data_IF_722744445584
#
_entry.id   IF_722744445584
#
_cell.length_a   1.000
_cell.length_b   1.000
_cell.length_c   1.000
_cell.angle_alpha   90.00
_cell.angle_beta   90.00
_cell.angle_gamma   90.00
#
_symmetry.space_group_name_H-M   'P 1'
#
loop_
_entity.id
_entity.type
_entity.pdbx_description
1 polymer ?
#
# COMPACT_ATOMS: atom_id res chain seq x y z
N UNK A 1 -13.06 -14.43 4.21
CA UNK A 1 -12.03 -13.50 4.15
C UNK A 1 -11.51 -13.09 4.14
N UNK A 2 -10.68 -12.54 3.21
CA UNK A 2 -9.26 -12.45 2.49
C UNK A 2 -8.55 -12.16 3.61
N UNK A 3 -7.02 -12.58 3.79
CA UNK A 3 -6.48 -12.14 4.91
C UNK A 3 -5.03 -10.45 4.69
N UNK A 4 -4.92 -9.75 4.83
CA UNK A 4 -3.93 -8.55 4.87
C UNK A 4 -3.04 -9.29 3.56
N UNK A 5 -2.20 -10.55 4.07
CA UNK A 5 -1.15 -11.05 3.06
C UNK A 5 -2.01 -11.93 2.17
N UNK A 6 -3.09 -11.81 1.53
CA UNK A 6 -3.45 -12.51 0.22
C UNK A 6 -3.52 -10.97 -0.49
N UNK A 7 -4.32 -9.82 -0.11
CA UNK A 7 -3.87 -8.66 -0.48
C UNK A 7 -2.69 -8.09 -0.56
N UNK A 8 -1.63 -7.90 0.19
CA UNK A 8 -0.17 -7.69 -0.29
C UNK A 8 0.18 -8.47 -1.31
N UNK A 9 0.02 -9.65 -1.73
CA UNK A 9 0.14 -10.93 -2.55
C UNK A 9 -0.37 -10.30 -4.01
N UNK A 10 -1.81 -10.13 -4.15
CA UNK A 10 -2.61 -9.42 -5.12
C UNK A 10 -2.12 -8.31 -5.33
N UNK A 11 -1.69 -7.46 -4.39
CA UNK A 11 -0.74 -5.74 -4.88
C UNK A 11 0.65 -6.43 -5.31
N UNK A 12 1.43 -6.89 -4.96
CA UNK A 12 2.48 -7.26 -5.89
C UNK A 12 2.04 -8.08 -6.89
N UNK A 13 1.40 -8.60 -7.09
CA UNK A 13 0.83 -9.67 -8.29
C UNK A 13 0.45 -8.61 -9.54
N UNK A 14 -0.10 -7.52 -9.38
CA UNK A 14 -1.24 -6.14 -9.85
C UNK A 14 0.34 -5.83 -10.66
N UNK A 15 1.24 -5.07 -9.54
CA UNK A 15 2.88 -4.25 -10.34
C UNK A 15 3.45 -4.89 -11.28
N UNK A 16 3.58 -6.40 -10.21
CA UNK A 16 4.33 -7.16 -11.28
C UNK A 16 4.67 -8.05 -12.26
N UNK A 17 3.23 -7.63 -12.61
CA UNK A 17 2.53 -8.37 -14.25
C UNK A 17 3.06 -7.18 -15.67
N UNK A 18 3.34 -5.62 -14.87
CA UNK A 18 3.02 -4.74 -15.70
C UNK A 18 4.22 -4.16 -15.34
N UNK A 19 5.54 -3.35 -16.82
CA UNK A 19 6.29 -2.71 -16.13
C UNK A 19 5.41 -1.56 -16.70
N UNK A 20 4.18 -1.63 -17.16
CA UNK A 20 3.60 -0.07 -17.10
C UNK A 20 3.12 0.33 -16.22
N UNK A 21 2.43 -0.55 -15.06
CA UNK A 21 2.05 0.20 -14.01
C UNK A 21 3.43 0.42 -12.91
N UNK A 22 4.58 -0.13 -13.21
CA UNK A 22 5.43 -0.08 -12.11
C UNK A 22 6.35 1.16 -12.46
N UNK A 23 6.05 1.67 -13.80
CA UNK A 23 6.67 2.79 -14.09
C UNK A 23 5.43 4.27 -13.77
N UNK A 24 4.21 4.09 -13.88
CA UNK A 24 3.17 4.72 -13.14
C UNK A 24 3.27 4.78 -11.96
N UNK A 25 3.43 3.83 -11.22
CA UNK A 25 3.66 3.97 -9.60
C UNK A 25 5.21 4.51 -9.46
N UNK A 26 5.83 4.80 -9.71
CA UNK A 26 7.22 5.25 -10.12
C UNK A 26 6.75 6.93 -10.43
N UNK A 27 6.05 8.09 -11.29
CA UNK A 27 5.98 8.43 -11.82
C UNK A 27 5.05 9.44 -10.73
N UNK A 28 4.01 8.44 -10.21
CA UNK A 28 3.24 8.60 -8.82
C UNK A 28 3.87 9.24 -7.00
N UNK A 29 4.91 7.91 -7.45
CA UNK A 29 6.10 8.46 -6.08
C UNK A 29 6.57 9.52 -6.19
N UNK A 30 6.97 10.18 -7.49
CA UNK A 30 7.99 11.00 -7.87
C UNK A 30 7.22 12.34 -7.80
N UNK A 31 6.04 12.53 -8.18
CA UNK A 31 5.33 13.79 -7.65
C UNK A 31 4.48 13.81 -6.16
N UNK A 32 4.31 13.07 -5.51
CA UNK A 32 3.43 12.83 -3.97
C UNK A 32 5.51 13.18 -2.98
N UNK A 33 6.69 13.40 -4.05
CA UNK A 33 7.86 13.65 -3.15
C UNK A 33 8.36 12.11 -2.50
N UNK A 34 7.95 10.99 -2.88
CA UNK A 34 8.27 9.90 -1.67
C UNK A 34 9.22 9.15 -2.66
N UNK A 35 9.84 8.43 -1.62
CA UNK A 35 11.22 7.70 -2.43
C UNK A 35 10.70 6.33 -3.16
N UNK A 36 10.77 5.96 -4.22
CA UNK A 36 9.86 5.14 -4.85
C UNK A 36 10.68 3.30 -4.10
N UNK A 37 9.44 2.85 -3.48
CA UNK A 37 9.91 1.38 -3.15
C UNK A 37 9.13 0.35 -3.82
N UNK A 38 9.93 -0.24 -4.27
CA UNK A 38 9.27 -1.71 -5.04
C UNK A 38 8.40 -2.32 -3.66
N UNK A 39 7.05 -2.30 -4.63
CA UNK A 39 5.91 -3.22 -3.45
C UNK A 39 6.25 -4.70 -4.13
N UNK A 40 6.82 -5.00 -2.40
CA UNK A 40 7.66 -6.66 -2.32
C UNK A 40 6.91 -8.04 -1.89
N UNK A 41 6.92 -8.92 -2.38
CA UNK A 41 6.37 -10.00 -2.46
C UNK A 41 6.25 -10.50 -0.68
N UNK A 42 5.07 -11.44 -0.59
CA UNK A 42 5.40 -11.40 1.01
C UNK A 42 5.16 -13.28 0.35
N UNK A 43 6.30 -13.95 0.94
CA UNK A 43 6.97 -15.46 0.82
C UNK A 43 5.77 -15.65 2.52
N UNK A 44 5.16 -17.04 2.20
CA UNK A 44 4.65 -17.52 3.37
C UNK A 44 5.48 -18.08 4.68
N UNK A 45 6.37 -18.24 4.47
CA UNK A 45 7.18 -19.19 5.42
C UNK A 45 8.24 -18.09 6.36
N UNK A 46 8.11 -16.86 5.93
CA UNK A 46 9.48 -15.56 6.41
C UNK A 46 8.41 -14.02 6.78
N UNK A 47 8.38 -14.60 8.26
CA UNK A 47 7.96 -12.45 8.74
C UNK A 47 8.71 -11.19 8.50
N UNK A 48 10.41 -12.00 8.00
CA UNK A 48 10.93 -10.94 7.26
C UNK A 48 10.73 -10.73 5.93
N UNK A 49 9.93 -10.98 5.41
CA UNK A 49 9.08 -11.23 4.00
C UNK A 49 7.99 -10.01 3.93
N UNK A 50 7.21 -10.55 5.17
CA UNK A 50 5.81 -9.81 5.00
C UNK A 50 6.67 -8.26 5.99
N UNK A 51 7.22 -9.02 6.52
CA UNK A 51 8.07 -7.33 7.31
C UNK A 51 8.35 -6.13 6.65
N UNK A 52 9.02 -6.79 5.20
CA UNK A 52 9.42 -6.06 4.48
C UNK A 52 8.60 -5.28 3.32
N UNK A 53 7.64 -6.14 3.33
CA UNK A 53 6.47 -6.02 2.02
C UNK A 53 5.59 -4.76 3.12
N UNK A 54 5.27 -5.74 4.23
CA UNK A 54 4.48 -4.12 5.14
C UNK A 54 5.54 -2.95 5.01
N UNK A 55 6.57 -2.45 5.38
CA UNK A 55 6.85 -1.30 5.36
C UNK A 55 7.37 -0.77 4.37
N UNK A 56 7.63 -1.62 3.13
CA UNK A 56 7.40 -0.88 1.53
C UNK A 56 6.18 -0.56 1.46
N UNK A 57 4.96 -1.25 2.13
CA UNK A 57 3.59 -0.74 1.35
C UNK A 57 3.35 0.67 2.36
N UNK A 58 3.66 0.45 3.34
CA UNK A 58 2.79 1.48 4.14
C UNK A 58 3.83 3.34 4.19
N UNK A 59 5.28 2.80 3.01
CA UNK A 59 6.01 4.51 2.85
C UNK A 59 5.33 4.89 1.82
N UNK A 60 4.62 3.93 0.60
CA UNK A 60 4.05 4.09 -0.64
C UNK A 60 2.85 4.22 -0.78
N UNK A 61 2.12 4.20 0.43
CA UNK A 61 0.68 3.71 -0.03
C UNK A 61 -0.20 5.07 -0.59
N UNK A 62 0.00 5.81 -0.10
CA UNK A 62 -0.21 7.09 -1.02
C UNK A 62 -0.13 6.62 -2.39
N UNK A 63 0.96 6.70 -3.14
CA UNK A 63 1.39 6.55 -4.36
C UNK A 63 0.67 4.90 -4.68
N UNK A 64 0.74 4.21 -4.35
CA UNK A 64 -0.66 2.99 -4.57
C UNK A 64 -1.73 3.50 -4.10
N UNK A 65 -2.24 4.25 -3.47
CA UNK A 65 -4.08 4.53 -3.59
C UNK A 65 -3.76 5.26 -5.07
N UNK A 66 -3.35 6.15 -5.39
CA UNK A 66 -3.29 7.21 -6.45
C UNK A 66 -3.10 6.25 -7.75
N UNK A 67 -2.52 5.28 -7.92
CA UNK A 67 -2.74 4.86 -9.10
C UNK A 67 -3.75 3.71 -9.12
N UNK A 68 -4.41 3.24 -8.32
CA UNK A 68 -4.71 1.90 -7.64
C UNK A 68 -6.54 2.61 -8.38
N UNK A 69 -6.88 3.83 -8.17
CA UNK A 69 -7.84 4.75 -7.71
C UNK A 69 -8.46 4.91 -9.42
N UNK A 70 -7.00 5.28 -10.43
CA UNK A 70 -7.04 5.69 -12.14
C UNK A 70 -7.61 4.71 -12.37
N UNK A 71 -6.96 3.66 -12.15
CA UNK A 71 -7.03 2.10 -13.25
C UNK A 71 -8.36 1.50 -12.89
N UNK A 72 -9.57 1.22 -13.64
CA UNK A 72 -11.01 0.80 -13.85
C UNK A 72 -10.72 -1.09 -13.67
N UNK A 73 -9.09 -1.15 -14.22
CA UNK A 73 -9.14 -2.97 -14.00
C UNK A 73 -8.55 -3.08 -12.52
N UNK A 74 -8.02 -2.42 -11.55
CA UNK A 74 -8.08 -2.38 -10.12
C UNK A 74 -9.12 -1.82 -9.12
N UNK A 75 -10.16 -1.64 -9.69
CA UNK A 75 -11.29 -1.08 -8.44
C UNK A 75 -11.62 -2.03 -7.60
N UNK A 76 -11.42 -3.36 -7.86
CA UNK A 76 -11.38 -4.10 -6.31
C UNK A 76 -10.25 -3.75 -5.32
N UNK A 77 -8.93 -3.79 -5.27
CA UNK A 77 -7.98 -3.32 -4.90
C UNK A 77 -7.79 -1.71 -4.51
N UNK A 78 -8.91 -0.96 -5.20
CA UNK A 78 -8.99 0.15 -4.95
C UNK A 78 -10.00 0.35 -3.81
N UNK A 79 -11.04 -0.50 -3.66
CA UNK A 79 -11.54 -0.89 -2.77
C UNK A 79 -11.36 -1.35 -1.26
N UNK A 80 -10.47 -2.22 -1.62
CA UNK A 80 -9.74 -3.28 -0.30
C UNK A 80 -8.50 -2.05 0.64
N UNK A 81 -7.49 -1.43 -0.67
CA UNK A 81 -6.51 -0.26 -0.52
C UNK A 81 -7.31 0.90 0.67
N UNK A 82 -8.65 1.51 -0.34
CA UNK A 82 -8.69 2.34 0.86
C UNK A 82 -9.86 1.91 2.03
N UNK A 83 -9.43 0.95 2.26
CA UNK A 83 -10.51 0.49 4.15
C UNK A 83 -9.91 1.23 4.78
N UNK A 84 -10.23 1.61 5.92
CA UNK A 84 -9.79 1.79 7.41
C UNK A 84 -9.33 0.76 7.69
N UNK A 85 -10.28 -0.52 7.75
CA UNK A 85 -9.69 -1.70 8.53
C UNK A 85 -8.61 -2.35 7.69
N UNK A 86 -7.78 -2.17 6.41
CA UNK A 86 -7.04 -2.52 5.91
C UNK A 86 -5.50 -1.69 6.33
N UNK A 87 -5.74 -0.54 5.85
CA UNK A 87 -4.72 0.48 6.35
C UNK A 87 -4.18 0.45 8.14
N UNK A 88 -5.64 0.42 9.03
CA UNK A 88 -5.19 0.28 10.13
C UNK A 88 -4.66 -1.21 10.76
N UNK A 89 -4.49 -2.15 9.51
CA UNK A 89 -4.17 -3.46 10.14
C UNK A 89 -2.45 -3.02 9.63
N UNK A 90 -2.28 -2.53 8.11
CA UNK A 90 -0.82 -2.43 8.08
C UNK A 90 -0.33 -1.47 8.34
N UNK A 91 -0.67 -0.75 9.33
CA UNK A 91 -0.04 -0.12 10.30
C UNK A 91 0.27 -0.75 11.78
N UNK A 92 -1.13 -1.88 12.45
CA UNK A 92 -0.64 -2.49 13.59
C UNK A 92 0.49 -3.89 13.21
N UNK A 93 0.61 -4.39 11.53
CA UNK A 93 1.61 -5.10 11.00
C UNK A 93 3.36 -4.15 10.99
N UNK A 94 3.29 -2.82 11.28
CA UNK A 94 4.31 -2.25 11.43
C UNK A 94 4.73 -2.33 12.75
N UNK A 95 4.03 -2.25 13.91
CA UNK A 95 4.53 -2.52 15.03
C UNK A 95 5.07 -3.58 15.40
N UNK A 96 4.24 -5.01 14.69
CA UNK A 96 4.32 -6.14 15.39
C UNK A 96 4.96 -7.20 14.67
N UNK A 97 5.59 -6.50 13.43
CA UNK A 97 6.38 -7.35 13.00
C UNK A 97 7.78 -7.27 13.29
N UNK A 98 8.28 -6.11 13.03
CA UNK A 98 9.88 -5.87 13.60
C UNK A 98 10.55 -6.78 14.40
N UNK A 99 9.19 -7.02 15.60
CA UNK A 99 9.57 -8.05 16.62
C UNK A 99 9.65 -9.14 16.52
N UNK A 100 8.91 -9.77 16.24
CA UNK A 100 8.78 -11.22 15.14
C UNK A 100 9.72 -11.25 14.21
N UNK A 101 10.36 -10.44 13.44
CA UNK A 101 11.59 -10.42 12.86
C UNK A 101 13.30 -10.46 13.29
N UNK A 102 12.63 -9.55 14.22
CA UNK A 102 13.92 -9.58 15.23
C UNK A 102 14.52 -11.07 15.99
N UNK A 103 13.42 -11.31 16.70
CA UNK A 103 13.32 -12.97 16.87
C UNK A 103 13.77 -13.97 16.21
N UNK A 104 13.01 -13.81 14.82
CA UNK A 104 12.89 -14.85 14.13
C UNK A 104 14.98 -14.82 13.58
N UNK A 105 15.06 -13.94 13.64
CA UNK A 105 16.53 -13.98 13.54
C UNK A 105 17.99 -14.19 14.52
N UNK A 106 16.89 -14.03 15.29
CA UNK A 106 18.05 -14.60 17.15
C UNK A 106 17.77 -15.97 16.66
N UNK A 107 16.86 -17.06 16.44
CA UNK A 107 16.74 -18.20 16.17
C UNK A 107 17.29 -19.24 14.83
N UNK A 108 17.65 -17.92 14.15
CA UNK A 108 18.48 -18.32 12.47
C UNK A 108 20.11 -17.84 12.65
N UNK A 109 20.45 -17.78 13.67
CA UNK A 109 21.83 -17.46 13.62
C UNK A 109 22.68 -19.04 13.81
N UNK A 110 23.87 -19.35 12.67
CA UNK A 110 24.15 -20.81 12.84
C UNK A 110 24.67 -20.53 14.27
N UNK A 111 25.03 -19.82 14.81
CA UNK A 111 25.51 -19.95 16.25
C UNK A 111 24.19 -19.72 17.41
N UNK A 112 23.51 -20.78 17.58
CA UNK A 112 22.61 -20.70 18.37
C UNK A 112 22.75 -20.01 19.51
N UNK A 113 22.83 -19.23 19.91
CA UNK A 113 23.09 -18.97 21.24
C UNK A 113 21.54 -18.75 22.57
N UNK A 114 21.44 -20.06 23.71
CA UNK A 114 20.47 -20.66 24.26
C UNK A 114 19.92 -19.58 25.03
N UNK A 115 20.75 -18.77 25.33
CA UNK A 115 21.05 -17.59 26.60
C UNK A 115 20.46 -16.35 26.03
N UNK A 116 20.66 -15.86 24.82
CA UNK A 116 19.93 -14.85 24.13
C UNK A 116 18.59 -15.24 23.67
N UNK A 117 18.21 -16.95 23.28
CA UNK A 117 17.12 -16.79 23.38
C UNK A 117 16.18 -16.66 24.37
N UNK A 118 16.36 -17.02 25.52
CA UNK A 118 15.75 -17.57 26.81
C UNK A 118 15.17 -15.78 27.71
N UNK A 119 16.24 -15.06 26.69
CA UNK A 119 16.22 -13.39 27.26
C UNK A 119 15.61 -12.98 26.03
N UNK A 120 15.50 -13.18 24.97
CA UNK A 120 14.60 -12.49 23.51
C UNK A 120 13.07 -12.66 23.81
N UNK A 121 12.67 -14.21 23.89
CA UNK A 121 11.54 -14.25 23.31
C UNK A 121 10.51 -13.78 25.03
N UNK A 122 10.57 -13.46 26.49
CA UNK A 122 9.75 -12.76 27.28
C UNK A 122 10.03 -11.22 26.65
N UNK A 123 11.17 -11.18 26.57
CA UNK A 123 11.23 -9.01 25.97
C UNK A 123 10.12 -9.16 24.76
N UNK A 124 9.96 -10.29 23.74
CA UNK A 124 9.21 -10.57 22.91
C UNK A 124 7.84 -10.13 22.90
N UNK A 125 7.32 -10.77 24.04
CA UNK A 125 6.28 -11.35 24.65
C UNK A 125 6.02 -9.92 24.93
N UNK A 126 6.61 -9.54 26.43
CA UNK A 126 6.06 -8.36 26.89
C UNK A 126 5.77 -6.89 25.81
N UNK A 127 6.98 -7.04 24.97
CA UNK A 127 6.32 -6.07 23.80
C UNK A 127 5.17 -6.44 23.02
N UNK A 128 4.64 -7.26 22.79
CA UNK A 128 3.83 -7.71 22.34
C UNK A 128 2.38 -7.43 22.76
N UNK A 129 2.08 -7.58 24.37
CA UNK A 129 1.48 -7.44 25.42
C UNK A 129 1.31 -6.45 25.30
N UNK A 130 2.52 -5.19 25.44
CA UNK A 130 2.26 -3.70 25.72
C UNK A 130 1.68 -3.52 24.44
N UNK A 131 1.96 -3.36 23.07
CA UNK A 131 0.95 -3.15 21.70
C UNK A 131 -0.20 -3.52 21.99
N UNK A 132 -0.72 -4.84 22.46
CA UNK A 132 -1.89 -4.96 22.57
C UNK A 132 -2.79 -4.55 23.69
N UNK A 133 -2.01 -3.96 24.74
CA UNK A 133 -2.90 -3.04 26.39
C UNK A 133 -2.89 -1.86 26.09
N UNK A 134 -1.89 -1.44 24.85
CA UNK A 134 -1.73 0.09 25.35
C UNK A 134 -2.68 0.44 24.31
N UNK A 135 -3.19 0.00 23.09
CA UNK A 135 -3.97 0.28 22.23
C UNK A 135 -3.74 1.67 21.69
N UNK A 136 -3.29 2.45 21.97
CA UNK A 136 -3.13 3.70 21.75
C UNK A 136 -2.11 4.58 22.82
N UNK A 137 -1.20 4.06 22.94
CA UNK A 137 0.30 4.52 23.31
C UNK A 137 1.24 5.56 22.31
N UNK A 138 1.60 6.54 23.00
CA UNK A 138 2.61 7.60 21.84
C UNK A 138 3.77 6.71 21.23
N UNK A 139 4.47 6.39 20.02
CA UNK A 139 4.78 6.23 19.52
C UNK A 139 4.31 4.46 19.06
N UNK A 140 3.10 4.15 18.72
CA UNK A 140 2.87 3.07 17.83
C UNK A 140 2.59 3.80 16.29
N UNK A 141 2.75 2.84 15.41
CA UNK A 141 2.44 3.05 14.24
C UNK A 141 0.86 3.18 13.84
N UNK A 142 -0.11 2.06 14.96
CA UNK A 142 -1.62 2.27 14.99
C UNK A 142 -2.03 3.71 15.52
N UNK A 143 -0.71 4.14 16.34
CA UNK A 143 -1.22 5.85 17.33
C UNK A 143 -1.33 6.45 15.77
N UNK A 144 -0.62 6.83 14.84
CA UNK A 144 -0.20 7.35 14.03
C UNK A 144 -0.98 7.32 12.65
N UNK A 145 -1.84 6.49 12.96
CA UNK A 145 -3.24 6.29 11.68
C UNK A 145 -3.93 6.82 11.39
N UNK A 146 -4.38 7.64 12.70
CA UNK A 146 -5.33 8.65 12.54
C UNK A 146 -5.05 10.51 11.94
N UNK A 147 -3.46 10.41 12.64
CA UNK A 147 -2.48 11.76 12.34
C UNK A 147 -2.59 11.63 10.69
N UNK A 148 -2.05 10.42 10.19
CA UNK A 148 -2.00 10.22 8.64
C UNK A 148 -3.38 10.26 7.68
N UNK A 149 -4.32 9.93 8.23
CA UNK A 149 -5.59 10.22 7.73
C UNK A 149 -6.37 11.09 7.75
N UNK A 150 -5.97 11.93 9.14
CA UNK A 150 -5.81 13.82 9.18
C UNK A 150 -5.35 14.25 8.16
N UNK A 151 -4.22 13.63 7.48
CA UNK A 151 -2.98 14.53 6.71
C UNK A 151 -3.64 14.84 5.57
N UNK A 152 -4.18 16.45 5.01
CA UNK A 152 -4.53 17.16 3.56
C UNK A 152 -3.23 16.41 2.06
N UNK A 153 -2.12 16.31 2.86
CA UNK A 153 -1.37 16.09 1.66
C UNK A 153 -0.34 14.42 1.84
N UNK A 154 -1.28 13.77 2.98
CA UNK A 154 -0.64 12.13 3.13
C UNK A 154 -2.40 11.43 2.51
N UNK A 155 -2.66 10.46 3.88
CA UNK A 155 -3.81 9.19 3.53
C UNK A 155 -4.95 10.41 3.41
N UNK A 156 -5.17 11.78 3.82
CA UNK A 156 -6.79 12.60 3.90
C UNK A 156 -6.96 13.14 2.90
N UNK A 157 -6.07 12.90 1.78
CA UNK A 157 -6.28 13.28 -0.06
C UNK A 157 -7.40 11.92 -0.21
N UNK A 158 -7.31 10.90 0.40
CA UNK A 158 -7.63 9.63 -0.44
C UNK A 158 -9.48 9.56 0.48
N UNK A 159 -10.26 9.04 0.05
CA UNK A 159 -11.43 8.76 0.94
C UNK A 159 -11.49 7.32 1.59
N UNK A 160 -10.93 7.21 2.22
CA UNK A 160 -10.74 5.98 3.55
C UNK A 160 -11.59 5.81 3.89
N UNK A 161 -12.40 4.64 3.74
CA UNK A 161 -14.05 4.21 4.36
C UNK A 161 -13.73 3.52 5.31
N UNK A 162 -14.59 4.01 6.44
CA UNK A 162 -14.93 3.75 8.15
C UNK A 162 -15.54 2.13 7.53
N UNK A 163 -16.61 1.95 6.73
CA UNK A 163 -17.57 1.53 6.36
C UNK A 163 -17.13 -0.02 5.54
N UNK A 164 -17.52 -1.56 5.95
CA UNK A 164 -17.32 -1.95 5.01
C UNK A 164 -18.14 -1.89 3.95
N UNK A 165 -17.72 -1.98 2.71
CA UNK A 165 -19.09 -1.78 1.47
C UNK A 165 -19.04 -3.47 1.57
N UNK A 166 -20.55 -3.70 1.55
CA UNK A 166 -20.90 -4.99 1.72
C UNK A 166 -20.16 -5.89 0.21
N UNK A 167 -19.82 -6.99 0.31
CA UNK A 167 -19.75 -7.75 -0.53
C UNK A 167 -20.55 -8.47 -0.98
N UNK A 168 -21.31 -8.06 -2.10
CA UNK A 168 -22.66 -8.90 -2.85
C UNK A 168 -23.71 -8.17 -2.31
N UNK A 169 -23.63 -7.14 -3.85
CA UNK A 169 -24.48 -7.20 -4.27
C UNK A 169 -24.55 -6.78 -5.95
N UNK A 170 -24.25 -8.47 -6.66
CA UNK A 170 -24.57 -8.30 -8.00
C UNK A 170 -25.77 -8.21 -8.26
N UNK A 171 -26.11 -6.56 -8.43
CA UNK A 171 -27.37 -6.22 -9.65
C UNK A 171 -27.33 -6.00 -10.68
N UNK A 172 -27.59 -7.49 -11.41
CA UNK A 172 -28.56 -7.69 -12.58
C UNK A 172 -28.36 -6.49 -13.55
N UNK A 173 -27.44 -6.47 -14.01
CA UNK A 173 -28.00 -5.60 -15.74
C UNK A 173 -27.58 -6.82 -16.72
N UNK A 174 -28.46 -7.77 -16.86
CA UNK A 174 -28.58 -8.46 -18.15
C UNK A 174 -29.69 -8.01 -18.82
N UNK A 175 -28.90 -7.25 -20.22
CA UNK A 175 -29.67 -7.10 -21.49
C UNK A 175 -30.57 -6.11 -21.66
N UNK A 176 -29.71 -4.77 -22.02
CA UNK A 176 -30.01 -4.83 -23.47
C UNK A 176 -29.49 -4.33 -24.54
N UNK A 177 -29.10 -5.40 -25.50
CA UNK A 177 -27.98 -5.53 -26.43
C UNK A 177 -28.86 -5.04 -27.25
N UNK A 178 -28.18 -4.06 -28.28
CA UNK A 178 -28.36 -3.54 -29.13
C UNK A 178 -28.13 -2.20 -29.22
N UNK A 179 -27.00 -1.87 -30.63
CA UNK A 179 -26.49 -2.55 -31.62
C UNK A 179 -25.00 -2.13 -31.76
N UNK A 180 -24.63 -3.23 -32.22
CA UNK A 180 -23.24 -2.71 -33.36
C UNK A 180 -22.68 -1.93 -33.84
N UNK A 181 -21.63 -1.13 -33.61
CA UNK A 181 -20.91 -0.21 -34.82
C UNK A 181 -19.49 -0.40 -34.29
N UNK A 182 -18.68 -1.23 -35.50
CA UNK A 182 -17.31 -1.36 -35.72
C UNK A 182 -16.58 0.14 -36.14
N UNK A 183 -14.97 0.09 -35.02
CA UNK A 183 -14.77 1.20 -35.18
C UNK A 183 -13.02 1.02 -34.38
N UNK A 184 -12.40 0.53 -35.07
CA UNK A 184 -11.01 0.49 -34.60
C UNK A 184 -10.37 2.27 -34.45
N UNK A 185 -9.83 2.31 -33.17
CA UNK A 185 -8.07 2.95 -33.77
C UNK A 185 -7.81 2.95 -32.03
N UNK A 186 -6.16 2.51 -32.12
CA UNK A 186 -5.30 3.50 -31.58
C UNK A 186 -5.26 4.22 -29.98
N UNK A 187 -4.21 3.16 -29.64
CA UNK A 187 -3.39 3.74 -28.12
C UNK A 187 -2.77 5.30 -28.97
N UNK A 188 -3.54 6.17 -28.06
CA UNK A 188 -2.70 7.35 -27.98
C UNK A 188 -2.77 7.88 -26.41
N UNK A 189 -1.46 7.42 -25.59
CA UNK A 189 -0.27 8.73 -25.58
C UNK A 189 -1.28 10.21 -25.35
N UNK A 190 -0.62 10.60 -23.87
CA UNK A 190 -0.89 11.81 -23.97
C UNK A 190 0.14 12.38 -23.34
N UNK A 191 0.65 12.78 -23.96
CA UNK A 191 2.18 13.31 -23.13
C UNK A 191 1.82 14.71 -22.14
N UNK A 192 2.44 15.04 -21.59
CA UNK A 192 3.18 16.20 -20.54
C UNK A 192 2.35 17.31 -21.10
N UNK A 193 1.75 17.73 -20.46
CA UNK A 193 1.39 19.24 -20.17
C UNK A 193 2.05 20.36 -18.75
N UNK A 194 3.07 20.34 -18.60
CA UNK A 194 3.86 21.51 -17.72
C UNK A 194 5.26 21.55 -18.28
N UNK A 195 5.63 23.03 -18.04
CA UNK A 195 6.43 23.85 -18.69
C UNK A 195 6.48 24.37 -20.32
N UNK A 196 5.51 25.44 -20.24
CA UNK A 196 5.67 26.99 -21.20
C UNK A 196 6.19 27.60 -20.41
N UNK A 197 7.16 27.90 -19.91
CA UNK A 197 7.94 28.80 -19.29
C UNK A 197 8.14 30.03 -20.99
N UNK A 198 7.54 31.08 -20.73
CA UNK A 198 7.46 31.92 -22.08
C UNK A 198 8.50 32.63 -22.73
N UNK A 199 9.62 33.49 -23.37
CA UNK A 199 10.25 34.08 -23.30
C UNK A 199 9.61 35.05 -24.59
N UNK A 200 9.76 36.55 -24.39
CA UNK A 200 8.62 37.10 -24.83
C UNK A 200 9.78 38.46 -25.43
N UNK A 201 10.59 38.23 -26.80
CA UNK A 201 11.56 38.92 -27.12
C UNK A 201 11.04 40.26 -28.16
N UNK A 202 10.97 41.42 -28.02
CA UNK A 202 11.04 42.29 -28.27
C UNK A 202 10.55 42.93 -29.98
N UNK A 203 10.05 43.60 -29.85
CA UNK A 203 10.28 45.00 -30.79
C UNK A 203 9.37 45.74 -31.68
N UNK A 204 10.01 47.69 -31.64
CA UNK A 204 9.66 48.60 -32.47
C UNK A 204 8.29 49.16 -32.38
N UNK A 205 8.01 49.91 -31.86
CA UNK A 205 8.11 51.56 -32.91
C UNK A 205 8.66 52.52 -32.18
#
# INVERSE_FOLDING_TARGET
MDTIKEHLQQLHSYFAKSSNKTEVLKAASATLGLQYLKVKEVKDVCWLSQHLAVANLQRNLSAVLAEVNWCPTAKGLDAVCAMYRFVAALYLQGDVLPRLTRLSKVFRKEDVNFLAIKEQVPVTMASLLAIKHSGDSQGSFLSQVHQDLDDPMGLGTFNIEERERPVGEDQDQRAVLGSVQRGGSSCKRQRLLCCKSGPLTSNMC
#
